data_IF_507431474338
#
_entry.id   IF_507431474338
#
_cell.length_a   1.000
_cell.length_b   1.000
_cell.length_c   1.000
_cell.angle_alpha   90.00
_cell.angle_beta   90.00
_cell.angle_gamma   90.00
#
_symmetry.space_group_name_H-M   'P 1'
#
loop_
_entity.id
_entity.type
_entity.pdbx_description
1 polymer ?
#
# COMPACT_ATOMS: atom_id res chain seq x y z
N UNK A 1 18.49 83.28 7.01
CA UNK A 1 17.58 82.72 7.56
C UNK A 1 16.66 81.59 7.22
N UNK A 2 17.68 80.22 7.70
CA UNK A 2 16.62 79.24 6.95
C UNK A 2 16.22 78.53 8.09
N UNK A 3 14.95 78.37 8.65
CA UNK A 3 14.39 77.81 9.51
C UNK A 3 14.22 75.97 9.38
N UNK A 4 14.94 74.92 9.69
CA UNK A 4 14.92 73.43 9.90
C UNK A 4 13.69 73.48 10.33
N UNK A 5 12.54 72.30 10.12
CA UNK A 5 11.61 72.54 10.53
C UNK A 5 11.87 70.32 10.47
N UNK A 6 12.43 70.11 11.78
CA UNK A 6 11.95 68.64 11.92
C UNK A 6 10.67 68.01 12.80
N UNK A 7 9.97 67.56 11.58
CA UNK A 7 9.25 66.40 11.86
C UNK A 7 9.63 65.39 12.63
N UNK A 8 8.90 65.04 13.54
CA UNK A 8 10.07 63.65 14.63
C UNK A 8 8.30 62.59 14.29
N UNK A 9 8.66 61.55 13.47
CA UNK A 9 7.57 60.15 13.09
C UNK A 9 7.54 59.90 14.52
N UNK A 10 6.54 59.60 14.95
CA UNK A 10 6.52 58.88 16.19
C UNK A 10 5.89 57.22 15.95
N UNK A 11 6.72 56.48 15.52
CA UNK A 11 6.12 54.49 15.57
C UNK A 11 5.33 54.51 16.36
N UNK A 12 4.04 54.46 16.29
CA UNK A 12 3.41 52.99 17.56
C UNK A 12 3.54 51.77 17.16
N UNK A 13 4.02 51.28 17.75
CA UNK A 13 3.80 49.82 17.75
C UNK A 13 2.56 49.46 18.60
N UNK A 14 2.26 48.47 17.25
CA UNK A 14 0.73 47.73 17.70
C UNK A 14 0.84 46.21 18.42
N UNK A 15 1.49 45.91 19.52
CA UNK A 15 1.41 44.77 19.73
C UNK A 15 0.22 43.66 19.65
N UNK A 16 0.17 43.19 18.48
CA UNK A 16 -0.61 42.40 18.60
C UNK A 16 -0.70 41.31 19.34
N UNK A 17 -0.80 41.06 20.71
CA UNK A 17 -1.49 39.93 21.31
C UNK A 17 -2.02 38.81 20.63
N UNK A 18 -1.80 38.08 20.14
CA UNK A 18 -2.06 36.61 19.71
C UNK A 18 -1.95 35.92 20.70
N UNK A 19 -3.83 35.90 20.91
CA UNK A 19 -3.93 34.65 22.18
C UNK A 19 -4.33 33.28 21.55
N UNK A 20 -3.67 32.57 21.69
CA UNK A 20 -3.87 31.00 21.26
C UNK A 20 -4.81 30.86 22.31
N UNK A 21 -5.70 30.52 21.22
CA UNK A 21 -6.72 29.71 21.88
C UNK A 21 -6.09 28.41 22.11
N UNK A 22 -6.08 28.42 23.26
CA UNK A 22 -6.49 26.79 23.90
C UNK A 22 -7.45 26.51 23.85
N UNK A 23 -8.23 25.11 22.47
CA UNK A 23 -9.09 24.65 22.58
C UNK A 23 -9.05 23.85 23.85
N UNK A 24 -9.84 23.75 24.43
CA UNK A 24 -10.22 23.06 25.76
C UNK A 24 -10.50 22.06 25.10
N UNK A 25 -9.73 20.72 24.96
CA UNK A 25 -10.45 19.82 24.20
C UNK A 25 -10.41 18.44 25.68
N UNK A 26 -11.54 18.80 26.02
CA UNK A 26 -12.78 17.75 26.90
C UNK A 26 -12.45 16.43 26.47
N UNK A 27 -11.79 15.21 27.54
CA UNK A 27 -11.87 14.27 26.96
C UNK A 27 -12.47 13.40 26.18
N UNK A 28 -12.21 12.89 25.29
CA UNK A 28 -13.21 12.04 24.15
C UNK A 28 -13.94 11.08 25.17
N UNK A 29 -15.28 11.66 24.53
CA UNK A 29 -16.62 10.06 25.88
C UNK A 29 -16.15 9.12 24.54
N UNK A 30 -16.28 8.24 25.51
CA UNK A 30 -16.09 6.48 24.75
C UNK A 30 -17.49 6.30 25.04
N UNK A 31 -18.18 5.51 23.86
CA UNK A 31 -19.34 5.23 23.94
C UNK A 31 -19.17 3.96 23.96
N UNK A 32 -20.26 2.83 24.37
CA UNK A 32 -20.22 1.54 24.07
C UNK A 32 -21.74 1.32 23.74
N UNK A 33 -21.84 0.92 22.33
CA UNK A 33 -23.10 0.94 21.51
C UNK A 33 -24.11 -0.12 22.14
N UNK A 34 -25.44 0.19 22.68
CA UNK A 34 -26.30 -1.24 23.05
C UNK A 34 -26.37 -1.99 22.17
N UNK A 35 -26.93 -3.01 22.66
CA UNK A 35 -27.82 -4.64 21.43
C UNK A 35 -28.83 -3.34 20.73
N UNK A 36 -29.66 -3.95 19.71
CA UNK A 36 -30.45 -3.50 18.97
C UNK A 36 -31.64 -3.17 20.70
N UNK A 37 -32.25 -2.01 20.59
CA UNK A 37 -33.16 -1.96 21.47
C UNK A 37 -32.39 -1.81 22.63
N UNK A 38 -31.62 -1.85 22.90
CA UNK A 38 -30.66 -1.31 24.63
C UNK A 38 -29.65 0.15 24.46
N UNK A 39 -29.96 0.36 25.75
CA UNK A 39 -29.29 1.85 25.67
C UNK A 39 -27.48 1.77 25.15
N UNK A 40 -27.03 2.72 24.86
CA UNK A 40 -25.18 2.76 24.74
C UNK A 40 -25.24 2.86 26.46
N UNK A 41 -23.75 2.73 26.55
CA UNK A 41 -23.28 3.21 28.06
C UNK A 41 -22.23 3.86 27.58
N UNK A 42 -22.01 5.00 28.24
CA UNK A 42 -20.68 5.74 28.28
C UNK A 42 -19.46 4.94 29.22
N UNK A 43 -18.72 5.07 28.87
CA UNK A 43 -17.11 4.47 29.65
C UNK A 43 -16.27 5.59 29.96
N UNK A 44 -15.62 5.08 31.17
CA UNK A 44 -14.32 5.80 31.48
C UNK A 44 -13.34 6.03 29.92
N UNK A 45 -13.48 7.44 30.15
CA UNK A 45 -11.92 7.96 29.17
C UNK A 45 -11.02 7.50 28.74
N UNK A 46 -10.31 6.55 29.93
CA UNK A 46 -9.82 5.50 30.00
C UNK A 46 -9.31 4.00 29.67
N UNK A 47 -10.79 4.13 29.03
CA UNK A 47 -11.06 2.60 28.49
C UNK A 47 -10.77 2.35 26.81
N UNK A 48 -9.54 0.93 27.00
CA UNK A 48 -9.17 0.67 25.97
C UNK A 48 -9.61 -0.06 25.09
N UNK A 49 -9.81 -0.02 24.30
CA UNK A 49 -10.80 -0.95 22.83
C UNK A 49 -9.75 -2.43 22.66
N UNK A 50 -10.64 -3.41 23.03
CA UNK A 50 -10.01 -4.66 22.96
C UNK A 50 -9.36 -5.00 21.34
N UNK A 51 -8.88 -5.22 20.81
CA UNK A 51 -8.40 -5.95 19.63
C UNK A 51 -9.60 -7.09 19.48
N UNK A 52 -9.48 -7.15 18.43
CA UNK A 52 -10.43 -8.52 17.52
C UNK A 52 -9.36 -9.54 17.82
N UNK A 53 -10.11 -10.75 17.91
CA UNK A 53 -8.64 -12.12 18.08
C UNK A 53 -8.22 -12.01 16.63
N UNK A 54 -6.66 -12.44 16.69
CA UNK A 54 -6.14 -12.64 15.73
C UNK A 54 -6.73 -13.71 14.66
N UNK A 55 -6.99 -13.29 13.32
CA UNK A 55 -7.26 -14.03 12.66
C UNK A 55 -6.19 -14.44 11.68
N UNK A 56 -5.62 -16.27 12.03
CA UNK A 56 -4.81 -16.29 10.94
C UNK A 56 -4.78 -16.26 9.44
N UNK A 57 -5.76 -16.58 8.70
CA UNK A 57 -5.98 -15.91 7.93
C UNK A 57 -5.94 -13.67 7.63
N UNK A 58 -6.28 -13.10 8.33
CA UNK A 58 -5.56 -11.51 8.27
C UNK A 58 -4.52 -11.89 8.26
N UNK A 59 -3.35 -12.25 9.14
CA UNK A 59 -2.18 -12.48 8.68
C UNK A 59 -1.60 -12.96 7.24
N UNK A 60 -1.92 -14.18 7.09
CA UNK A 60 -1.61 -14.94 5.74
C UNK A 60 -2.06 -13.44 4.73
N UNK A 61 -3.06 -13.13 5.02
CA UNK A 61 -3.06 -12.07 4.15
C UNK A 61 -2.46 -10.45 3.63
N UNK A 62 -1.91 -10.29 5.18
CA UNK A 62 -1.03 -8.71 4.97
C UNK A 62 0.06 -8.91 4.44
N UNK A 63 0.70 -10.56 5.15
CA UNK A 63 1.80 -11.37 4.98
C UNK A 63 2.48 -11.17 3.05
N UNK A 64 0.99 -11.87 2.48
CA UNK A 64 0.71 -12.15 1.50
C UNK A 64 0.84 -11.22 0.17
N UNK A 65 -0.19 -9.47 0.68
CA UNK A 65 -0.48 -9.24 0.07
C UNK A 65 0.78 -7.98 -0.14
N UNK A 66 1.72 -7.95 0.94
CA UNK A 66 3.34 -7.23 0.97
C UNK A 66 4.02 -7.98 -0.36
N UNK A 67 4.26 -9.41 -0.39
CA UNK A 67 5.12 -9.50 -1.50
C UNK A 67 4.43 -9.10 -2.82
N UNK A 68 3.06 -9.72 -2.75
CA UNK A 68 2.20 -9.49 -4.15
C UNK A 68 2.32 -7.78 -4.20
N UNK A 69 2.27 -6.60 -3.30
CA UNK A 69 2.64 -5.64 -3.92
C UNK A 69 4.01 -5.23 -4.42
N UNK A 70 5.00 -5.69 -4.19
CA UNK A 70 6.51 -5.60 -3.94
C UNK A 70 6.63 -5.80 -5.53
N UNK A 71 5.98 -7.09 -5.95
CA UNK A 71 6.04 -7.22 -7.47
C UNK A 71 5.37 -5.77 -8.18
N UNK A 72 4.06 -5.34 -7.52
CA UNK A 72 4.08 -4.28 -8.91
C UNK A 72 4.69 -2.99 -8.61
N UNK A 73 5.46 -3.00 -7.09
CA UNK A 73 6.13 -1.64 -7.17
C UNK A 73 7.67 -2.01 -8.51
N UNK A 74 8.27 -3.29 -8.62
CA UNK A 74 9.32 -3.44 -9.06
C UNK A 74 8.69 -2.82 -10.58
N UNK A 75 7.66 -3.82 -11.23
CA UNK A 75 7.08 -3.64 -12.48
C UNK A 75 6.99 -1.55 -12.68
N UNK A 76 6.70 -1.34 -11.60
CA UNK A 76 6.25 0.15 -12.08
C UNK A 76 7.97 0.56 -12.49
N UNK A 77 8.87 0.54 -11.60
CA UNK A 77 10.44 0.71 -11.71
C UNK A 77 10.72 1.04 -13.13
N UNK A 78 10.31 0.06 -13.66
CA UNK A 78 11.12 -0.01 -14.84
C UNK A 78 10.59 1.20 -15.88
N UNK A 79 9.46 1.60 -15.44
CA UNK A 79 8.70 2.50 -16.47
C UNK A 79 9.66 3.61 -16.99
N UNK A 80 10.48 4.14 -15.92
CA UNK A 80 11.18 5.47 -16.46
C UNK A 80 12.24 4.83 -17.33
N UNK A 81 12.78 3.79 -18.08
CA UNK A 81 14.01 3.43 -18.73
C UNK A 81 13.24 2.51 -19.83
N UNK A 82 12.12 2.55 -19.77
CA UNK A 82 11.69 1.67 -21.05
C UNK A 82 10.72 2.07 -21.72
N UNK A 83 9.93 3.62 -21.44
CA UNK A 83 9.02 4.34 -22.09
C UNK A 83 9.19 5.67 -22.66
N UNK A 84 8.49 6.13 -23.18
CA UNK A 84 8.29 7.51 -23.19
C UNK A 84 6.61 7.84 -22.59
N UNK A 85 5.91 7.07 -22.92
CA UNK A 85 4.16 7.24 -22.92
C UNK A 85 4.32 8.30 -21.33
N UNK A 86 3.58 9.35 -21.32
CA UNK A 86 3.51 10.11 -20.77
C UNK A 86 2.28 9.61 -20.03
N UNK A 87 1.20 9.05 -19.99
CA UNK A 87 -0.07 8.55 -19.56
C UNK A 87 0.54 7.03 -19.03
N UNK A 88 1.30 6.74 -19.32
CA UNK A 88 1.36 5.53 -18.61
C UNK A 88 2.37 5.48 -17.45
N UNK A 89 3.67 6.78 -17.63
CA UNK A 89 4.32 6.93 -16.86
C UNK A 89 3.84 7.52 -15.27
N UNK A 90 2.50 8.51 -15.74
CA UNK A 90 1.57 9.16 -14.69
C UNK A 90 0.82 8.13 -13.70
N UNK A 91 0.34 6.94 -14.74
CA UNK A 91 -0.13 5.75 -13.88
C UNK A 91 0.30 5.18 -12.76
N UNK A 92 1.51 4.63 -13.32
CA UNK A 92 2.58 3.66 -12.61
C UNK A 92 3.24 4.59 -11.73
N UNK A 93 3.38 5.50 -11.82
CA UNK A 93 4.13 6.96 -10.01
C UNK A 93 2.95 6.88 -9.35
N UNK A 94 1.56 6.76 -10.17
CA UNK A 94 0.68 6.90 -8.73
C UNK A 94 0.19 5.04 -8.28
N UNK A 95 0.43 4.25 -8.85
CA UNK A 95 0.48 2.39 -8.83
C UNK A 95 1.61 2.31 -7.76
N UNK A 96 2.88 3.03 -8.00
CA UNK A 96 4.36 3.07 -7.03
C UNK A 96 3.97 3.66 -6.01
N UNK A 97 3.36 4.40 -5.55
CA UNK A 97 2.77 5.46 -4.39
C UNK A 97 1.79 4.78 -3.58
N UNK A 98 0.64 4.18 -3.75
CA UNK A 98 -0.13 3.71 -3.68
C UNK A 98 0.33 2.50 -2.95
N UNK A 99 1.19 1.79 -3.70
CA UNK A 99 1.20 0.35 -3.08
C UNK A 99 2.65 0.33 -2.20
N UNK A 100 3.30 1.63 -2.29
CA UNK A 100 4.16 1.50 -1.30
C UNK A 100 3.81 1.76 -0.19
N UNK A 101 2.66 2.79 0.22
CA UNK A 101 2.48 3.26 1.24
C UNK A 101 1.96 2.78 1.97
N UNK A 102 0.77 1.10 0.97
CA UNK A 102 -0.06 0.24 1.60
C UNK A 102 0.83 -0.96 2.18
N UNK A 103 1.91 -1.32 1.45
CA UNK A 103 3.26 -2.63 1.58
C UNK A 103 3.71 -1.35 3.29
N UNK A 104 3.89 -0.27 3.73
CA UNK A 104 4.25 0.51 5.00
C UNK A 104 3.04 0.32 5.94
N UNK A 105 1.77 -0.34 5.61
CA UNK A 105 0.53 0.13 6.64
C UNK A 105 0.73 -1.37 6.95
N UNK A 106 0.50 -2.35 6.03
CA UNK A 106 0.61 -3.65 6.51
C UNK A 106 1.76 -4.02 7.37
N UNK A 107 3.30 -3.60 7.09
CA UNK A 107 4.21 -3.76 7.88
C UNK A 107 3.75 -2.96 9.48
N UNK A 108 3.15 -1.88 9.27
CA UNK A 108 3.18 -1.41 10.91
C UNK A 108 1.87 -2.62 11.31
N UNK A 109 0.87 -2.74 10.44
CA UNK A 109 -0.40 -3.34 10.94
C UNK A 109 0.07 -4.78 11.32
N UNK A 110 0.93 -5.20 11.13
CA UNK A 110 1.48 -7.05 11.55
C UNK A 110 2.35 -6.67 12.71
N UNK A 111 3.44 -5.29 12.70
CA UNK A 111 4.25 -4.84 14.04
C UNK A 111 3.35 -4.59 15.32
N UNK A 112 2.36 -3.64 15.09
CA UNK A 112 1.38 -3.74 15.89
C UNK A 112 1.00 -5.00 17.29
N UNK A 113 0.85 -5.76 16.01
CA UNK A 113 0.40 -7.52 16.36
C UNK A 113 1.36 -8.09 16.79
N UNK A 114 2.45 -7.57 16.83
CA UNK A 114 3.83 -8.55 17.39
C UNK A 114 3.99 -10.03 16.29
N UNK A 115 3.90 -9.81 15.27
CA UNK A 115 3.64 -10.67 13.57
C UNK A 115 4.92 -10.62 13.01
N UNK A 116 5.52 -11.58 12.41
CA UNK A 116 7.03 -10.97 11.73
C UNK A 116 5.95 -10.85 10.09
N UNK A 117 7.14 -9.67 9.64
CA UNK A 117 6.52 -9.66 7.99
C UNK A 117 6.48 -10.36 7.07
N UNK A 118 7.39 -11.64 7.19
CA UNK A 118 7.44 -12.83 6.42
C UNK A 118 6.73 -13.78 6.96
N UNK A 119 6.17 -14.62 5.98
CA UNK A 119 5.52 -15.71 5.95
C UNK A 119 6.66 -16.94 7.04
N UNK A 120 6.56 -17.24 8.49
CA UNK A 120 7.98 -18.39 9.14
C UNK A 120 7.46 -19.51 8.20
N UNK A 121 8.64 -19.84 7.33
CA UNK A 121 8.53 -21.17 6.82
C UNK A 121 8.35 -22.19 8.09
N UNK A 122 8.02 -23.11 7.82
CA UNK A 122 7.75 -23.96 8.32
C UNK A 122 8.95 -24.73 8.67
N UNK A 123 9.00 -24.45 10.32
CA UNK A 123 10.58 -25.14 10.79
C UNK A 123 10.68 -26.83 10.24
N UNK A 124 11.35 -26.84 9.21
CA UNK A 124 11.91 -28.27 8.89
C UNK A 124 12.39 -29.10 10.49
N UNK A 125 12.28 -29.99 11.07
CA UNK A 125 12.81 -30.64 11.92
C UNK A 125 14.28 -31.19 10.77
N UNK A 126 15.35 -30.82 11.31
CA UNK A 126 16.71 -31.83 10.91
C UNK A 126 17.60 -30.88 10.47
N UNK A 127 16.87 -29.88 10.27
CA UNK A 127 18.30 -28.79 9.16
C UNK A 127 18.96 -27.49 9.80
N UNK A 128 20.01 -28.38 10.63
CA UNK A 128 21.00 -26.90 11.16
C UNK A 128 21.21 -26.22 10.41
N UNK A 129 20.46 -24.80 10.56
CA UNK A 129 21.26 -23.87 10.05
C UNK A 129 22.75 -23.44 10.29
N UNK A 130 23.79 -23.53 9.23
CA UNK A 130 24.92 -22.93 9.99
C UNK A 130 24.73 -21.07 10.39
N UNK A 131 25.39 -20.71 11.08
CA UNK A 131 25.37 -19.61 11.43
C UNK A 131 26.18 -18.58 9.75
N UNK A 132 25.69 -17.67 9.86
CA UNK A 132 26.04 -16.80 8.81
C UNK A 132 27.32 -16.35 9.46
N UNK A 133 28.33 -17.01 8.59
CA UNK A 133 29.97 -15.86 8.70
C UNK A 133 29.97 -15.67 7.08
N UNK A 134 30.32 -14.20 7.57
CA UNK A 134 30.53 -13.45 5.87
C UNK A 134 31.25 -14.13 5.13
N UNK A 135 30.80 -14.20 3.98
CA UNK A 135 32.64 -14.34 3.06
C UNK A 135 31.58 -14.50 1.57
N UNK A 136 32.14 -13.17 0.78
CA UNK A 136 31.64 -13.45 -0.90
C UNK A 136 32.28 -14.43 -1.39
N UNK A 137 31.11 -13.96 -2.38
CA UNK A 137 31.57 -15.28 -3.62
C UNK A 137 31.06 -16.46 -3.87
N UNK A 138 29.77 -16.71 -4.26
CA UNK A 138 29.33 -18.10 -5.75
C UNK A 138 28.52 -17.72 -5.89
N UNK A 139 28.67 -17.78 -7.23
CA UNK A 139 27.32 -17.76 -7.99
C UNK A 139 26.42 -19.46 -7.65
N UNK A 140 25.84 -19.92 -6.57
CA UNK A 140 25.76 -21.11 -6.84
C UNK A 140 23.76 -20.88 -6.70
N UNK A 141 23.77 -21.92 -7.72
CA UNK A 141 21.94 -21.50 -8.37
C UNK A 141 21.22 -22.51 -6.98
N UNK A 142 20.50 -21.50 -6.10
CA UNK A 142 19.44 -22.15 -5.18
C UNK A 142 18.62 -22.63 -5.99
N UNK A 143 18.18 -23.94 -5.48
CA UNK A 143 17.42 -24.56 -6.42
C UNK A 143 15.78 -23.15 -6.08
N UNK A 144 15.46 -22.86 -6.71
CA UNK A 144 13.99 -22.66 -6.78
C UNK A 144 12.88 -23.12 -6.58
N UNK A 145 13.01 -23.21 -5.58
CA UNK A 145 11.65 -23.85 -4.45
C UNK A 145 10.69 -23.03 -5.01
N UNK A 146 9.85 -23.43 -5.90
CA UNK A 146 8.55 -23.11 -6.58
C UNK A 146 7.57 -22.40 -5.36
N UNK A 147 7.85 -21.53 -4.55
CA UNK A 147 6.72 -20.74 -4.13
C UNK A 147 5.35 -20.32 -5.53
N UNK A 148 4.23 -21.18 -5.00
CA UNK A 148 3.02 -21.11 -5.13
C UNK A 148 2.97 -19.56 -5.69
N UNK A 149 2.99 -19.40 -6.69
CA UNK A 149 2.43 -17.89 -6.89
C UNK A 149 1.67 -17.43 -6.18
N UNK A 150 1.40 -16.50 -5.96
CA UNK A 150 -0.37 -15.92 -5.48
C UNK A 150 -1.15 -15.67 -6.64
N UNK A 151 -2.26 -15.68 -6.57
CA UNK A 151 -3.11 -15.10 -7.49
C UNK A 151 -2.81 -13.69 -8.37
N UNK A 152 -2.69 -14.00 -9.37
CA UNK A 152 -2.45 -12.80 -10.08
C UNK A 152 -0.59 -12.31 -10.93
N UNK A 153 -0.19 -12.74 -9.83
CA UNK A 153 1.39 -12.61 -9.69
C UNK A 153 1.83 -12.92 -11.08
N UNK A 154 3.05 -11.95 -12.16
CA UNK A 154 3.37 -12.26 -12.84
C UNK A 154 4.84 -13.54 -12.71
N UNK A 155 4.63 -14.38 -13.90
CA UNK A 155 5.65 -15.66 -13.55
C UNK A 155 6.90 -15.02 -13.86
N UNK A 156 8.22 -15.44 -13.28
CA UNK A 156 9.70 -15.30 -14.18
C UNK A 156 9.76 -15.06 -15.36
N UNK A 157 9.03 -15.89 -16.09
CA UNK A 157 9.23 -15.50 -17.27
C UNK A 157 8.34 -14.30 -18.32
N UNK A 158 7.00 -13.88 -17.07
CA UNK A 158 6.32 -12.60 -17.69
C UNK A 158 7.19 -11.44 -17.11
N UNK A 159 8.22 -11.43 -16.02
CA UNK A 159 8.85 -10.06 -15.84
C UNK A 159 10.33 -10.21 -16.26
N UNK A 160 10.78 -11.26 -16.88
CA UNK A 160 11.57 -11.51 -18.17
C UNK A 160 11.61 -10.57 -19.04
N UNK A 161 10.19 -11.08 -19.60
CA UNK A 161 9.51 -10.61 -21.14
C UNK A 161 9.63 -9.27 -21.30
N UNK A 162 8.87 -8.52 -19.57
CA UNK A 162 8.65 -6.89 -19.63
C UNK A 162 9.99 -6.34 -19.45
N UNK A 163 11.19 -7.08 -18.46
CA UNK A 163 12.46 -6.73 -18.61
C UNK A 163 12.97 -6.16 -19.98
N UNK A 164 12.84 -7.19 -20.65
CA UNK A 164 13.31 -6.87 -22.00
C UNK A 164 12.72 -6.04 -22.79
N UNK A 165 11.58 -5.93 -22.65
CA UNK A 165 10.88 -5.01 -23.77
C UNK A 165 11.14 -3.53 -23.82
N UNK A 166 10.95 -2.40 -24.67
CA UNK A 166 10.52 -1.10 -24.82
C UNK A 166 9.62 -1.03 -25.68
N UNK A 167 9.32 0.69 -25.28
CA UNK A 167 8.18 1.14 -26.05
C UNK A 167 7.29 0.70 -25.83
N UNK A 168 6.15 0.83 -27.05
CA UNK A 168 4.46 0.65 -26.74
C UNK A 168 4.73 -1.56 -26.99
N UNK A 169 5.57 -2.19 -26.94
CA UNK A 169 5.92 -3.58 -26.64
C UNK A 169 5.71 -3.41 -25.14
N UNK A 170 6.69 -3.19 -24.40
CA UNK A 170 6.68 -2.78 -23.18
C UNK A 170 5.53 -2.13 -22.62
N UNK A 171 4.65 -1.07 -22.91
CA UNK A 171 3.69 -0.45 -22.43
C UNK A 171 2.11 -1.44 -22.50
N UNK A 172 2.45 -1.77 -23.24
CA UNK A 172 1.20 -3.63 -23.77
C UNK A 172 1.38 -4.31 -22.93
N UNK A 173 3.05 -4.67 -22.40
CA UNK A 173 2.69 -6.08 -21.10
C UNK A 173 2.85 -5.21 -20.14
N UNK A 174 3.09 -4.10 -20.05
CA UNK A 174 2.93 -3.74 -18.56
C UNK A 174 1.82 -3.46 -18.34
N UNK A 175 1.03 -2.79 -19.19
CA UNK A 175 -0.52 -3.16 -19.17
C UNK A 175 -1.47 -4.21 -18.63
N UNK A 176 -0.95 -5.32 -19.58
CA UNK A 176 -1.59 -6.33 -19.36
C UNK A 176 -0.97 -7.19 -18.17
N UNK A 177 0.20 -7.49 -17.87
CA UNK A 177 0.49 -7.65 -16.68
C UNK A 177 0.34 -7.22 -15.53
N UNK A 178 -0.51 -5.72 -15.49
CA UNK A 178 -0.99 -5.08 -14.49
C UNK A 178 -2.20 -5.42 -13.52
N UNK A 179 -2.79 -5.76 -15.20
CA UNK A 179 -4.23 -6.09 -15.13
C UNK A 179 -4.33 -7.29 -14.27
N UNK A 180 -3.13 -8.15 -14.82
CA UNK A 180 -3.55 -9.62 -14.30
C UNK A 180 -3.17 -9.58 -12.60
N UNK A 181 -1.91 -8.97 -12.22
CA UNK A 181 -2.04 -8.50 -11.03
C UNK A 181 -2.92 -7.97 -10.34
N UNK A 182 -3.32 -6.98 -10.70
CA UNK A 182 -4.36 -6.19 -9.96
C UNK A 182 -5.58 -7.12 -9.60
N UNK A 183 -6.34 -8.10 -10.99
CA UNK A 183 -7.00 -9.00 -10.78
C UNK A 183 -7.07 -10.17 -9.59
N UNK A 184 -5.64 -10.60 -9.15
CA UNK A 184 -5.38 -11.54 -8.22
C UNK A 184 -5.51 -11.28 -6.96
N UNK A 185 -5.15 -9.45 -6.36
CA UNK A 185 -5.08 -9.06 -5.66
C UNK A 185 -6.56 -9.12 -4.88
N UNK A 186 -7.81 -8.68 -6.28
CA UNK A 186 -9.20 -8.73 -5.75
C UNK A 186 -9.27 -10.33 -5.13
N UNK A 187 -8.84 -10.93 -5.97
CA UNK A 187 -9.26 -12.42 -5.68
C UNK A 187 -8.57 -12.93 -4.42
N UNK A 188 -7.30 -12.61 -3.73
CA UNK A 188 -7.20 -12.37 -2.29
C UNK A 188 -8.15 -11.45 -1.35
N UNK A 189 -8.55 -10.32 -2.07
CA UNK A 189 -9.29 -10.10 -0.68
C UNK A 189 -10.37 -10.82 -1.12
N UNK A 190 -10.79 -11.05 -2.01
CA UNK A 190 -12.32 -11.91 -2.18
C UNK A 190 -12.18 -13.00 -0.96
N UNK A 191 -10.95 -13.85 -1.38
CA UNK A 191 -11.03 -14.91 -0.21
C UNK A 191 -10.43 -14.78 1.34
N UNK A 192 -9.83 -13.86 1.51
CA UNK A 192 -10.14 -13.03 2.86
C UNK A 192 -11.74 -12.72 3.70
N UNK A 193 -12.28 -12.32 2.81
CA UNK A 193 -13.57 -11.85 3.19
C UNK A 193 -14.65 -12.92 3.53
N UNK A 194 -14.30 -14.39 2.37
CA UNK A 194 -15.36 -15.70 2.27
C UNK A 194 -14.69 -16.06 3.42
N UNK A 195 -13.64 -15.93 4.30
CA UNK A 195 -13.17 -17.41 5.05
C UNK A 195 -13.49 -16.28 6.86
N UNK A 196 -14.09 -17.51 7.27
CA UNK A 196 -15.10 -17.54 8.28
C UNK A 196 -14.34 -17.15 9.40
N UNK A 197 -14.67 -15.77 10.02
CA UNK A 197 -13.59 -15.03 11.52
C UNK A 197 -12.57 -14.41 10.59
N UNK A 198 -12.41 -14.12 9.71
CA UNK A 198 -11.25 -13.45 8.96
C UNK A 198 -11.86 -12.00 8.65
N UNK A 199 -11.12 -10.74 8.36
CA UNK A 199 -11.75 -9.37 8.15
C UNK A 199 -12.67 -8.98 9.30
N UNK A 200 -12.67 -9.01 10.59
CA UNK A 200 -13.01 -8.68 11.54
C UNK A 200 -12.06 -7.47 12.10
N UNK A 201 -10.90 -7.05 11.69
CA UNK A 201 -10.02 -6.25 12.16
C UNK A 201 -10.30 -4.74 11.52
N UNK A 202 -11.04 -3.87 12.26
CA UNK A 202 -11.69 -2.83 11.69
C UNK A 202 -10.50 -2.01 10.33
N UNK A 203 -9.29 -1.81 10.87
CA UNK A 203 -8.15 -1.39 9.69
C UNK A 203 -7.74 -2.22 8.58
N UNK A 204 -7.38 -3.49 8.97
CA UNK A 204 -7.87 -4.55 7.93
C UNK A 204 -9.06 -4.43 6.94
N UNK A 205 -10.09 -4.77 7.73
CA UNK A 205 -11.15 -4.35 6.80
C UNK A 205 -11.18 -3.23 6.05
N UNK A 206 -10.71 -1.92 6.50
CA UNK A 206 -11.12 -0.89 5.42
C UNK A 206 -9.47 -0.98 4.80
N UNK A 207 -8.66 -0.84 5.18
CA UNK A 207 -7.73 -1.28 4.03
C UNK A 207 -7.72 -2.19 2.87
N UNK A 208 -8.42 -3.43 3.14
CA UNK A 208 -8.59 -4.29 2.07
C UNK A 208 -10.17 -3.79 1.14
N UNK A 209 -11.00 -2.97 1.60
CA UNK A 209 -11.78 -2.71 0.97
C UNK A 209 -11.34 -1.56 0.08
N UNK A 210 -10.28 -0.55 0.67
CA UNK A 210 -10.17 0.48 -0.11
C UNK A 210 -8.90 0.20 -1.28
N UNK A 211 -8.20 -0.83 -0.98
CA UNK A 211 -7.63 -1.86 -1.99
C UNK A 211 -8.19 -2.07 -3.38
N UNK A 212 -9.38 -2.79 -3.10
CA UNK A 212 -10.48 -3.59 -3.61
C UNK A 212 -10.82 -1.89 -4.82
N UNK A 213 -11.55 -1.20 -4.02
CA UNK A 213 -11.81 -0.60 -4.79
C UNK A 213 -10.94 0.32 -5.80
N UNK A 214 -9.63 1.04 -5.19
CA UNK A 214 -8.34 1.36 -5.77
C UNK A 214 -8.10 0.59 -7.18
N UNK A 215 -7.98 -1.03 -6.98
CA UNK A 215 -7.40 -1.47 -7.80
C UNK A 215 -8.78 -2.11 -8.92
N UNK A 216 -9.93 -1.99 -8.86
CA UNK A 216 -10.95 -1.84 -9.65
C UNK A 216 -11.11 -0.51 -10.35
N UNK A 217 -10.77 0.38 -9.99
CA UNK A 217 -10.49 1.47 -10.84
C UNK A 217 -8.96 1.78 -11.40
N UNK A 218 -8.12 1.28 -11.27
CA UNK A 218 -6.76 0.94 -12.09
C UNK A 218 -7.25 0.25 -13.17
N UNK A 219 -7.58 -1.09 -12.99
CA UNK A 219 -8.12 -2.07 -14.17
C UNK A 219 -8.82 -0.92 -15.14
N UNK A 220 -10.15 -0.37 -14.91
CA UNK A 220 -10.98 0.08 -15.93
C UNK A 220 -9.60 1.49 -16.47
N UNK A 221 -8.78 1.70 -16.09
CA UNK A 221 -7.68 2.57 -16.73
C UNK A 221 -6.64 2.52 -17.59
N UNK A 222 -6.22 1.04 -17.43
CA UNK A 222 -5.45 -0.13 -18.07
C UNK A 222 -6.50 -0.50 -19.22
N UNK A 223 -7.35 -0.72 -19.08
CA UNK A 223 -8.46 -1.50 -20.09
C UNK A 223 -8.16 -0.35 -20.97
N UNK A 224 -8.97 1.01 -20.57
CA UNK A 224 -8.81 1.73 -21.89
C UNK A 224 -7.70 2.24 -22.31
N UNK A 225 -6.57 2.58 -21.63
CA UNK A 225 -5.21 2.65 -22.36
C UNK A 225 -5.22 1.59 -23.29
N UNK A 226 -5.00 0.18 -22.91
CA UNK A 226 -5.19 -0.59 -24.14
C UNK A 226 -5.91 -0.71 -25.38
N UNK A 227 -7.32 -0.49 -25.10
CA UNK A 227 -8.15 -0.12 -26.16
C UNK A 227 -7.81 0.98 -27.12
N UNK A 228 -6.99 2.00 -26.72
CA UNK A 228 -6.35 3.02 -27.14
C UNK A 228 -5.39 3.23 -28.22
N UNK A 229 -4.57 2.57 -27.77
CA UNK A 229 -3.47 1.42 -28.56
C UNK A 229 -3.96 0.93 -29.43
N UNK A 230 -4.87 -0.10 -29.39
CA UNK A 230 -4.80 -1.10 -30.65
C UNK A 230 -6.12 -0.02 -31.79
N UNK A 231 -6.98 0.90 -31.72
CA UNK A 231 -7.35 1.71 -32.34
C UNK A 231 -5.85 2.39 -32.96
N UNK A 232 -5.34 2.96 -32.13
CA UNK A 232 -4.24 4.11 -33.25
C UNK A 232 -3.46 2.67 -33.95
N UNK A 233 -3.04 1.76 -33.59
CA UNK A 233 -2.87 0.53 -34.04
C UNK A 233 -3.36 0.26 -35.57
N UNK A 234 -4.67 0.16 -35.62
CA UNK A 234 -5.36 -0.10 -36.94
C UNK A 234 -5.49 0.83 -38.13
N UNK A 235 -5.52 2.21 -37.32
CA UNK A 235 -5.39 3.88 -38.63
C UNK A 235 -4.18 4.05 -39.12
N UNK A 236 -3.22 2.97 -38.50
CA UNK A 236 -1.32 2.98 -39.03
C UNK A 236 -1.76 2.33 -40.13
#
# INVERSE_FOLDING_TARGET
MRTLLVMTVSAVFFSLVVRAQQSDTAPPVVVQPGAPGAPSKILPPSTKGILPPRSAADMEFMQGMIVHHAQAVEMTAMISARTQNKDLRSLGARISSSQSDEIKFMKRWLAARGESVSKAMPEMPGMDMPHATNSHDTHDTMPQTTMALMPGMLTPQQMEALRKAKGAEFDRLFLVGMIQHHNGALTMVKDLFDTAGAGQDAELFNFATDADNAQRAEIRIMENMLEKEQKEQKEN
#
